data_IF_893471451282
#
_entry.id   IF_893471451282
#
_cell.length_a   1.000
_cell.length_b   1.000
_cell.length_c   1.000
_cell.angle_alpha   90.00
_cell.angle_beta   90.00
_cell.angle_gamma   90.00
#
_symmetry.space_group_name_H-M   'P 1'
#
loop_
_entity.id
_entity.type
_entity.pdbx_description
1 polymer ?
#
# COMPACT_ATOMS: atom_id res chain seq x y z
N UNK A 1 74.57 17.12 77.27
CA UNK A 1 75.74 16.90 77.13
C UNK A 1 75.76 17.48 75.69
N UNK A 2 76.47 18.16 74.96
CA UNK A 2 76.99 19.27 74.21
C UNK A 2 76.81 18.26 72.74
N UNK A 3 76.43 19.00 71.66
CA UNK A 3 76.47 18.60 70.17
C UNK A 3 78.42 18.51 69.75
N UNK A 4 78.14 18.22 68.28
CA UNK A 4 78.78 18.99 67.43
C UNK A 4 77.83 18.91 65.96
N UNK A 5 77.84 20.05 65.17
CA UNK A 5 78.43 20.93 63.97
C UNK A 5 78.59 20.22 63.39
N UNK A 6 77.90 20.62 61.54
CA UNK A 6 78.56 20.14 60.25
C UNK A 6 77.73 21.24 59.35
N UNK A 7 78.70 21.12 58.75
CA UNK A 7 79.07 22.47 57.86
C UNK A 7 77.74 23.24 56.53
N UNK A 8 76.89 23.78 56.23
CA UNK A 8 76.32 24.13 55.45
C UNK A 8 77.40 24.86 54.15
N UNK A 9 77.57 23.82 53.00
CA UNK A 9 78.24 24.74 52.08
C UNK A 9 76.96 25.08 51.38
N UNK A 10 76.77 26.62 51.72
CA UNK A 10 76.20 27.76 50.91
C UNK A 10 76.14 27.79 48.99
N UNK A 11 76.03 26.76 47.91
CA UNK A 11 75.99 27.80 46.93
C UNK A 11 75.02 28.45 46.79
N UNK A 12 74.75 29.60 46.81
CA UNK A 12 73.67 30.49 46.65
C UNK A 12 74.04 31.50 45.94
N UNK A 13 72.74 31.93 45.39
CA UNK A 13 73.01 33.51 44.61
C UNK A 13 73.19 33.57 43.23
N UNK A 14 73.18 33.45 42.80
CA UNK A 14 73.39 33.95 41.00
C UNK A 14 72.49 33.08 40.05
N UNK A 15 70.98 33.85 40.70
CA UNK A 15 69.51 32.83 39.21
C UNK A 15 69.69 33.14 38.01
N UNK A 16 70.48 34.69 37.66
CA UNK A 16 70.73 35.26 36.27
C UNK A 16 72.11 34.02 35.68
N UNK A 17 72.69 33.13 36.39
CA UNK A 17 73.21 32.48 35.61
C UNK A 17 72.86 31.09 34.64
N UNK A 18 71.85 30.92 35.91
CA UNK A 18 70.81 29.26 35.43
C UNK A 18 70.03 30.09 34.33
N UNK A 19 69.54 31.07 34.46
CA UNK A 19 68.87 32.06 33.03
C UNK A 19 69.74 32.11 31.81
N UNK A 20 70.67 32.71 31.90
CA UNK A 20 71.94 32.33 30.88
C UNK A 20 72.37 31.35 30.87
N UNK A 21 72.44 30.03 31.10
CA UNK A 21 72.52 28.92 30.29
C UNK A 21 71.67 28.40 30.00
N UNK A 22 70.30 28.41 30.54
CA UNK A 22 69.32 27.97 29.71
C UNK A 22 69.11 28.59 28.41
N UNK A 23 69.55 30.16 28.32
CA UNK A 23 69.25 31.14 27.08
C UNK A 23 70.38 30.30 25.90
N UNK A 24 71.51 30.10 26.98
CA UNK A 24 72.95 29.59 25.63
C UNK A 24 72.41 28.07 25.20
N UNK A 25 71.86 27.28 26.13
CA UNK A 25 71.22 25.95 25.76
C UNK A 25 69.81 26.06 24.52
N UNK A 26 69.49 26.94 24.43
CA UNK A 26 68.27 27.09 23.54
C UNK A 26 68.68 27.76 22.49
N UNK A 27 69.53 28.97 22.19
CA UNK A 27 70.41 29.02 21.22
C UNK A 27 71.14 28.12 20.40
N UNK A 28 71.92 27.67 21.17
CA UNK A 28 72.87 26.02 20.93
C UNK A 28 71.75 24.88 19.96
N UNK A 29 70.52 24.81 20.59
CA UNK A 29 69.60 24.25 20.01
C UNK A 29 68.49 24.55 19.03
N UNK A 30 69.04 25.71 18.66
CA UNK A 30 67.93 26.72 17.49
C UNK A 30 69.46 26.42 16.37
N UNK A 31 70.78 26.67 16.40
CA UNK A 31 71.56 26.73 15.82
C UNK A 31 72.16 25.32 14.86
N UNK A 32 71.41 24.17 16.51
CA UNK A 32 71.79 22.73 15.88
C UNK A 32 70.75 22.28 14.82
N UNK A 33 69.55 23.25 14.75
CA UNK A 33 68.25 23.28 13.76
C UNK A 33 68.81 23.65 12.61
N UNK A 34 69.25 24.73 12.29
CA UNK A 34 70.02 25.29 10.72
C UNK A 34 71.26 24.88 10.35
N UNK A 35 71.84 24.18 10.95
CA UNK A 35 73.14 23.29 10.39
C UNK A 35 73.00 22.27 9.59
N UNK A 36 71.45 21.80 9.62
CA UNK A 36 70.76 20.62 9.11
C UNK A 36 70.22 20.74 7.64
N UNK A 37 70.53 22.09 6.86
CA UNK A 37 69.64 22.45 5.80
C UNK A 37 70.00 22.42 4.40
N UNK A 38 71.25 21.91 4.23
CA UNK A 38 72.04 22.15 2.97
C UNK A 38 72.16 20.71 2.37
N UNK A 39 71.21 20.15 2.54
CA UNK A 39 71.38 18.83 1.38
C UNK A 39 70.05 19.03 0.49
N UNK A 40 69.95 20.01 -0.58
CA UNK A 40 68.62 19.87 -1.57
C UNK A 40 68.63 18.46 -1.96
N UNK A 41 67.93 17.66 -1.94
CA UNK A 41 67.57 16.24 -2.89
C UNK A 41 67.98 16.62 -3.98
N UNK A 42 68.74 16.53 -5.02
CA UNK A 42 69.38 16.60 -6.20
C UNK A 42 68.05 15.74 -7.07
N UNK A 43 67.00 16.19 -8.33
CA UNK A 43 65.74 16.10 -8.52
C UNK A 43 66.57 14.65 -9.01
N UNK A 44 66.00 13.50 -8.22
CA UNK A 44 66.33 11.77 -9.16
C UNK A 44 65.47 12.11 -10.29
N UNK A 45 66.04 11.94 -11.35
CA UNK A 45 65.85 11.57 -12.63
C UNK A 45 64.33 10.88 -12.15
N UNK A 46 62.99 11.38 -12.84
CA UNK A 46 61.43 10.88 -12.44
C UNK A 46 62.10 9.28 -13.62
N UNK A 47 62.94 8.73 -13.18
CA UNK A 47 62.59 6.99 -13.32
C UNK A 47 60.95 7.01 -13.54
N UNK A 48 60.88 6.55 -15.00
CA UNK A 48 59.57 5.85 -15.03
C UNK A 48 59.45 4.10 -14.53
N UNK A 49 59.26 4.46 -13.06
CA UNK A 49 58.72 3.04 -12.41
C UNK A 49 57.67 2.95 -12.25
N UNK A 50 56.93 1.76 -13.43
CA UNK A 50 55.90 1.24 -13.21
C UNK A 50 56.03 1.07 -11.49
N UNK A 51 54.71 1.78 -11.52
CA UNK A 51 54.13 1.50 -10.21
C UNK A 51 53.44 -0.07 -10.13
N UNK A 52 54.02 -0.88 -9.05
CA UNK A 52 53.80 -1.64 -9.19
C UNK A 52 52.14 -1.75 -9.61
N UNK A 53 51.37 -2.11 -10.39
CA UNK A 53 49.84 -2.59 -10.47
C UNK A 53 49.15 -3.01 -9.29
N UNK A 54 48.54 -3.00 -8.72
CA UNK A 54 47.33 -3.74 -7.63
C UNK A 54 46.65 -4.82 -8.31
N UNK A 55 47.24 -6.09 -8.07
CA UNK A 55 46.54 -7.39 -8.43
C UNK A 55 45.25 -7.14 -7.88
N UNK A 56 44.24 -7.51 -8.65
CA UNK A 56 42.73 -7.81 -8.21
C UNK A 56 42.71 -8.96 -8.98
N UNK A 57 41.08 -9.56 -7.52
CA UNK A 57 41.12 -10.65 -8.33
C UNK A 57 39.55 -10.45 -8.81
N UNK A 58 38.85 -10.71 -10.07
CA UNK A 58 38.05 -10.21 -11.02
C UNK A 58 36.95 -11.80 -11.31
N UNK A 59 35.68 -11.17 -11.30
CA UNK A 59 34.90 -12.48 -12.00
C UNK A 59 34.14 -11.91 -13.06
N UNK A 60 34.47 -12.73 -14.27
CA UNK A 60 33.72 -12.31 -15.39
C UNK A 60 32.11 -12.34 -15.23
N UNK A 61 31.10 -11.21 -15.40
CA UNK A 61 29.48 -12.32 -15.09
C UNK A 61 29.02 -11.63 -16.18
N UNK A 62 28.00 -12.67 -16.63
CA UNK A 62 26.70 -11.99 -17.90
C UNK A 62 25.67 -11.24 -17.49
N UNK A 63 24.74 -10.77 -18.08
CA UNK A 63 24.26 -10.00 -17.47
C UNK A 63 22.37 -11.23 -17.90
N UNK A 64 21.78 -11.28 -17.08
CA UNK A 64 20.65 -12.17 -17.04
C UNK A 64 19.53 -11.63 -17.64
N UNK A 65 18.49 -11.84 -17.74
CA UNK A 65 16.87 -10.79 -17.73
C UNK A 65 16.21 -11.47 -16.80
N UNK A 66 16.59 -10.36 -15.53
CA UNK A 66 15.69 -10.63 -14.57
C UNK A 66 14.49 -10.05 -14.12
N UNK A 67 13.04 -10.46 -14.06
CA UNK A 67 12.02 -10.00 -13.62
C UNK A 67 12.22 -8.63 -12.04
N UNK A 68 11.91 -7.36 -12.34
CA UNK A 68 11.43 -6.18 -11.54
C UNK A 68 10.86 -6.33 -10.64
N UNK A 69 10.37 -6.22 -9.52
CA UNK A 69 9.03 -5.85 -9.07
C UNK A 69 9.32 -4.91 -8.51
N UNK A 70 7.93 -3.88 -8.42
CA UNK A 70 7.70 -2.46 -7.70
C UNK A 70 7.04 -3.29 -6.19
N UNK A 71 7.96 -3.53 -4.84
CA UNK A 71 7.22 -3.36 -3.82
C UNK A 71 6.39 -2.37 -3.09
N UNK A 72 5.55 -2.71 -2.51
CA UNK A 72 4.57 -1.60 -1.88
C UNK A 72 4.06 -2.24 -0.38
N UNK A 73 3.37 -1.17 0.49
CA UNK A 73 2.84 -1.93 1.45
C UNK A 73 1.62 -1.01 1.83
N UNK A 74 0.51 -2.45 1.90
CA UNK A 74 -0.88 -1.41 2.07
C UNK A 74 -1.31 -2.62 3.18
N UNK A 75 -2.59 -3.07 2.99
CA UNK A 75 -3.24 -3.67 3.61
C UNK A 75 -4.53 -4.44 2.64
N UNK A 76 -5.08 -5.32 3.38
CA UNK A 76 -6.21 -6.19 2.82
C UNK A 76 -7.73 -4.86 3.52
N UNK A 77 -8.81 -5.33 2.65
CA UNK A 77 -9.61 -4.46 2.92
C UNK A 77 -11.01 -5.38 2.47
N UNK A 78 -11.89 -5.46 2.50
CA UNK A 78 -13.38 -5.78 2.04
C UNK A 78 -13.41 -5.20 0.77
N UNK A 79 -14.07 -6.26 -0.24
CA UNK A 79 -14.18 -5.58 -1.93
C UNK A 79 -15.23 -4.42 -1.92
N UNK A 80 -15.83 -4.50 -0.98
CA UNK A 80 -17.24 -3.77 -0.60
C UNK A 80 -17.33 -3.73 0.84
N UNK A 81 -17.70 -2.21 1.03
CA UNK A 81 -18.10 -2.06 3.02
C UNK A 81 -19.34 -1.13 2.46
N UNK A 82 -20.18 -1.50 3.07
CA UNK A 82 -21.78 -0.77 2.55
C UNK A 82 -22.77 -0.19 4.14
N UNK A 83 -22.43 0.56 4.74
CA UNK A 83 -23.75 1.27 5.41
C UNK A 83 -25.08 1.15 5.12
N UNK A 84 -25.76 -0.06 5.35
CA UNK A 84 -27.30 -0.61 5.25
C UNK A 84 -27.55 0.75 6.42
N UNK A 85 -28.78 1.27 5.70
CA UNK A 85 -29.71 2.44 6.27
C UNK A 85 -31.19 1.80 6.13
N UNK A 86 -32.23 2.82 7.20
CA UNK A 86 -33.20 2.42 7.16
C UNK A 86 -34.26 2.89 5.91
N UNK A 87 -35.02 2.41 5.14
CA UNK A 87 -35.48 2.79 3.78
C UNK A 87 -37.05 3.89 4.36
N UNK A 88 -37.52 2.81 5.51
CA UNK A 88 -38.62 3.33 6.25
C UNK A 88 -38.99 3.15 7.20
N UNK A 89 -40.16 4.34 8.03
CA UNK A 89 -40.31 4.10 9.40
C UNK A 89 -41.08 3.02 9.83
N UNK A 90 -40.23 2.13 10.81
CA UNK A 90 -40.78 0.54 11.51
C UNK A 90 -40.13 0.62 12.97
N UNK A 91 -41.14 -0.15 13.48
CA UNK A 91 -40.49 -1.05 14.98
C UNK A 91 -39.68 -2.31 14.51
N UNK A 92 -38.34 -2.58 14.59
CA UNK A 92 -38.01 -3.45 14.82
C UNK A 92 -38.23 -4.86 15.36
N UNK A 93 -38.58 -5.84 15.08
CA UNK A 93 -39.32 -7.27 15.20
C UNK A 93 -38.49 -8.45 15.59
N UNK A 94 -37.57 -8.43 14.54
CA UNK A 94 -36.46 -9.35 14.20
C UNK A 94 -35.10 -8.49 14.05
N UNK A 95 -33.99 -9.63 13.93
CA UNK A 95 -33.02 -9.83 14.10
C UNK A 95 -32.37 -10.81 13.01
N UNK A 96 -31.87 -10.80 12.25
CA UNK A 96 -31.72 -12.51 11.01
C UNK A 96 -30.49 -12.85 10.65
N UNK A 97 -29.48 -12.21 11.34
CA UNK A 97 -28.39 -12.31 11.35
C UNK A 97 -27.54 -11.69 12.24
N UNK A 98 -26.28 -12.52 12.87
CA UNK A 98 -25.36 -11.85 14.12
C UNK A 98 -24.46 -11.29 13.48
N UNK A 99 -23.69 -10.69 14.34
CA UNK A 99 -21.95 -10.03 13.71
C UNK A 99 -21.17 -10.87 13.60
N UNK A 100 -20.35 -10.86 12.06
CA UNK A 100 -20.06 -11.84 11.89
C UNK A 100 -19.77 -12.95 11.46
N UNK A 101 -21.12 -13.54 11.33
CA UNK A 101 -21.92 -14.12 10.70
C UNK A 101 -22.03 -14.15 9.11
N UNK A 102 -21.88 -15.02 8.15
CA UNK A 102 -21.70 -15.20 6.84
C UNK A 102 -23.48 -15.50 6.45
N UNK A 103 -23.40 -14.46 6.09
CA UNK A 103 -24.62 -14.18 5.17
C UNK A 103 -24.98 -14.42 3.65
N UNK A 104 -25.66 -14.90 3.11
CA UNK A 104 -26.16 -14.74 1.32
C UNK A 104 -26.84 -13.61 0.66
N UNK A 105 -26.51 -13.07 -0.28
CA UNK A 105 -26.84 -11.92 -1.09
C UNK A 105 -29.15 -12.54 -1.09
N UNK A 106 -29.49 -11.63 -0.53
CA UNK A 106 -30.81 -11.21 -0.38
C UNK A 106 -31.65 -12.05 0.78
N UNK A 107 -30.45 -12.32 1.66
CA UNK A 107 -30.97 -12.67 3.13
C UNK A 107 -31.19 -11.76 4.29
N UNK A 108 -32.70 -11.58 4.75
CA UNK A 108 -33.35 -11.32 5.89
C UNK A 108 -32.33 -10.44 7.47
N UNK A 109 -31.78 -9.13 6.94
CA UNK A 109 -30.70 -8.48 8.31
C UNK A 109 -31.94 -8.03 9.27
N UNK A 110 -32.71 -7.67 9.02
CA UNK A 110 -33.09 -7.17 10.09
C UNK A 110 -35.22 -6.96 9.41
N UNK A 111 -35.74 -6.93 10.16
CA UNK A 111 -37.20 -7.27 10.06
C UNK A 111 -38.23 -6.09 10.90
N UNK A 112 -38.68 -5.23 10.21
CA UNK A 112 -40.00 -4.06 10.44
C UNK A 112 -41.02 -5.31 11.17
N UNK A 113 -42.25 -4.41 12.05
CA UNK A 113 -42.94 -4.63 12.05
C UNK A 113 -43.73 -3.89 10.85
N UNK A 114 -44.84 -4.76 9.99
CA UNK A 114 -45.30 -4.72 9.00
C UNK A 114 -46.90 -4.99 8.45
N UNK A 115 -47.22 -4.95 10.13
CA UNK A 115 -49.27 -5.16 9.78
C UNK A 115 -49.83 -4.11 8.99
N UNK A 116 -49.24 -3.07 9.03
CA UNK A 116 -50.31 -2.25 8.39
C UNK A 116 -50.16 -2.10 6.96
N UNK A 117 -49.09 -2.37 6.52
CA UNK A 117 -48.24 -2.49 5.21
C UNK A 117 -49.18 -3.78 4.45
N UNK A 118 -48.74 -4.57 5.26
CA UNK A 118 -49.55 -5.89 4.64
C UNK A 118 -51.34 -5.85 5.18
N UNK A 119 -51.73 -4.96 5.76
CA UNK A 119 -53.09 -4.64 5.03
C UNK A 119 -53.52 -3.44 4.25
N UNK A 120 -52.63 -2.77 3.85
CA UNK A 120 -52.73 -1.56 2.33
C UNK A 120 -52.54 -2.64 1.46
N UNK A 121 -51.49 -3.20 1.35
CA UNK A 121 -51.40 -4.20 0.02
C UNK A 121 -52.69 -5.32 -0.15
N UNK A 122 -53.26 -5.66 0.81
CA UNK A 122 -54.37 -6.23 0.66
C UNK A 122 -55.48 -5.98 -0.14
N UNK A 123 -55.54 -4.16 0.20
CA UNK A 123 -56.42 -3.41 -0.14
C UNK A 123 -56.39 -2.68 -1.48
N UNK A 124 -54.92 -2.10 -2.02
CA UNK A 124 -54.58 -2.04 -3.13
C UNK A 124 -54.77 -3.83 -4.37
N UNK A 125 -54.67 -4.76 -3.85
CA UNK A 125 -54.74 -5.90 -4.46
C UNK A 125 -56.67 -5.72 -5.19
N UNK A 126 -57.23 -5.55 -3.93
CA UNK A 126 -58.81 -5.45 -3.65
C UNK A 126 -59.07 -4.61 -4.58
N UNK A 127 -58.22 -3.39 -4.72
CA UNK A 127 -59.07 -2.27 -5.72
C UNK A 127 -58.29 -2.69 -7.06
N UNK A 128 -56.86 -3.36 -7.45
CA UNK A 128 -56.93 -3.70 -8.85
C UNK A 128 -57.49 -4.43 -9.04
N UNK A 129 -58.38 -5.57 -8.59
CA UNK A 129 -59.45 -6.31 -9.39
C UNK A 129 -60.48 -5.98 -9.56
N UNK A 130 -60.97 -5.20 -8.44
CA UNK A 130 -62.50 -4.10 -8.92
C UNK A 130 -62.26 -3.69 -10.26
N UNK A 131 -60.96 -2.79 -10.58
CA UNK A 131 -60.99 -1.96 -11.55
C UNK A 131 -60.59 -2.72 -12.83
N UNK A 132 -59.74 -3.68 -13.13
CA UNK A 132 -59.75 -5.04 -13.82
C UNK A 132 -61.15 -5.16 -14.53
N UNK A 133 -61.76 -5.47 -14.17
CA UNK A 133 -63.17 -6.42 -14.00
C UNK A 133 -63.85 -5.13 -14.15
N UNK A 134 -63.84 -3.79 -14.31
CA UNK A 134 -64.81 -2.65 -14.45
C UNK A 134 -64.45 -2.00 -16.12
N UNK A 135 -62.94 -2.55 -16.09
CA UNK A 135 -62.34 -2.31 -17.48
C UNK A 135 -62.34 -3.51 -18.78
N UNK A 136 -63.02 -4.63 -18.23
CA UNK A 136 -63.13 -5.64 -18.79
C UNK A 136 -64.23 -5.62 -19.40
N UNK A 137 -65.52 -5.25 -18.65
CA UNK A 137 -66.35 -5.39 -18.64
C UNK A 137 -67.15 -3.74 -19.75
N UNK A 138 -66.56 -2.63 -19.42
CA UNK A 138 -66.36 -2.00 -19.96
C UNK A 138 -66.09 -1.79 -21.82
N UNK A 139 -64.92 -2.46 -22.04
CA UNK A 139 -64.72 -2.97 -22.96
C UNK A 139 -64.97 -4.06 -24.11
N UNK A 140 -65.71 -4.84 -23.26
CA UNK A 140 -66.89 -5.62 -23.95
C UNK A 140 -67.77 -4.61 -24.06
N UNK A 141 -68.52 -4.11 -23.75
CA UNK A 141 -69.67 -3.16 -24.16
C UNK A 141 -69.36 -2.28 -25.31
N UNK A 142 -68.10 -1.59 -24.98
CA UNK A 142 -67.48 -0.87 -26.41
C UNK A 142 -67.71 -1.89 -27.45
N UNK A 143 -66.89 -3.13 -27.23
CA UNK A 143 -67.13 -3.95 -28.48
C UNK A 143 -68.74 -4.22 -29.17
N UNK A 144 -69.45 -3.75 -28.49
CA UNK A 144 -71.24 -4.10 -29.15
C UNK A 144 -71.79 -2.45 -29.37
N UNK A 145 -71.06 -1.44 -28.98
CA UNK A 145 -71.29 -0.18 -29.20
C UNK A 145 -72.45 0.60 -28.59
N UNK A 146 -72.48 -0.07 -26.84
CA UNK A 146 -72.90 0.44 -25.85
C UNK A 146 -72.40 1.27 -24.88
N UNK A 147 -71.20 1.74 -25.39
CA UNK A 147 -70.27 2.28 -24.54
C UNK A 147 -69.18 3.31 -25.18
N UNK A 148 -69.23 4.99 -24.82
CA UNK A 148 -68.28 5.91 -25.57
C UNK A 148 -66.81 5.46 -25.03
N UNK A 149 -66.34 5.90 -26.11
CA UNK A 149 -64.88 6.41 -25.86
C UNK A 149 -64.04 6.61 -24.81
N UNK A 150 -64.85 7.89 -24.42
CA UNK A 150 -64.42 8.25 -23.09
C UNK A 150 -64.37 7.52 -21.74
N UNK A 151 -65.49 6.97 -22.01
CA UNK A 151 -65.44 6.26 -20.68
C UNK A 151 -65.10 5.33 -20.62
N UNK A 152 -64.70 4.36 -21.73
CA UNK A 152 -63.62 3.46 -21.43
C UNK A 152 -62.11 3.89 -21.46
N UNK A 153 -61.66 4.96 -22.08
CA UNK A 153 -60.65 5.65 -21.43
C UNK A 153 -60.39 6.34 -20.12
N UNK A 154 -61.59 6.48 -19.28
CA UNK A 154 -61.44 6.61 -17.99
C UNK A 154 -61.46 5.34 -17.14
N UNK A 155 -61.85 4.54 -17.30
CA UNK A 155 -61.96 3.19 -16.73
C UNK A 155 -60.42 2.36 -16.89
N UNK A 156 -59.94 2.50 -18.33
CA UNK A 156 -58.38 2.53 -18.82
C UNK A 156 -57.61 2.91 -17.60
N UNK A 157 -57.57 4.83 -17.19
CA UNK A 157 -57.38 5.31 -16.32
C UNK A 157 -57.22 4.87 -14.82
N UNK A 158 -58.41 4.48 -14.71
CA UNK A 158 -58.86 4.34 -13.34
C UNK A 158 -57.92 2.96 -12.70
N UNK A 159 -57.52 2.06 -13.92
CA UNK A 159 -56.88 0.78 -14.07
C UNK A 159 -55.64 0.80 -13.50
N UNK A 160 -55.10 1.82 -14.33
CA UNK A 160 -53.68 2.28 -14.11
C UNK A 160 -53.21 2.83 -13.01
N UNK A 161 -54.37 3.72 -12.70
CA UNK A 161 -53.99 4.19 -11.29
C UNK A 161 -54.16 3.10 -9.78
N UNK A 162 -54.72 2.16 -9.98
CA UNK A 162 -55.16 0.85 -9.24
C UNK A 162 -53.67 0.46 -9.22
N UNK A 163 -53.00 0.05 -10.47
CA UNK A 163 -51.86 -0.84 -10.77
C UNK A 163 -50.56 0.32 -10.06
N UNK A 164 -50.75 1.43 -10.48
CA UNK A 164 -49.42 2.23 -9.50
C UNK A 164 -49.44 2.06 -8.07
N UNK A 165 -51.29 2.17 -7.47
CA UNK A 165 -51.38 1.50 -5.59
C UNK A 165 -50.56 0.84 -5.51
N UNK A 166 -51.15 -0.32 -6.42
CA UNK A 166 -50.19 -1.79 -5.77
C UNK A 166 -49.35 -2.03 -5.71
N UNK A 167 -48.30 -1.47 -6.85
CA UNK A 167 -47.02 -1.01 -7.04
C UNK A 167 -46.26 -0.49 -5.63
N UNK A 168 -46.79 0.57 -5.50
CA UNK A 168 -46.54 1.13 -4.03
C UNK A 168 -46.50 0.45 -3.10
N UNK A 169 -47.59 -0.02 -2.77
CA UNK A 169 -47.73 -0.86 -1.64
C UNK A 169 -46.86 -1.84 -1.24
N UNK A 170 -46.50 -2.66 -2.66
CA UNK A 170 -45.95 -3.71 -2.65
C UNK A 170 -44.19 -3.35 -2.48
N UNK A 171 -43.83 -2.41 -3.17
CA UNK A 171 -42.71 -1.64 -2.76
C UNK A 171 -42.70 -0.84 -1.22
N UNK A 172 -43.35 -0.21 -0.43
CA UNK A 172 -43.76 0.21 1.28
C UNK A 172 -43.60 -0.90 1.82
N UNK A 173 -43.84 -2.65 1.63
CA UNK A 173 -44.23 -3.65 1.74
C UNK A 173 -42.21 -4.06 1.48
N UNK A 174 -42.31 -4.21 0.74
CA UNK A 174 -40.44 -4.60 0.48
C UNK A 174 -39.15 -4.08 1.42
N UNK A 175 -39.50 -2.58 1.76
CA UNK A 175 -38.85 -1.56 2.93
C UNK A 175 -38.48 -2.58 4.04
N UNK A 176 -39.84 -2.82 4.80
CA UNK A 176 -40.23 -3.79 5.84
C UNK A 176 -38.82 -4.56 6.14
N UNK A 177 -37.86 -5.25 5.32
CA UNK A 177 -36.96 -6.23 5.93
C UNK A 177 -36.06 -5.46 4.62
N UNK A 178 -34.58 -5.46 5.21
CA UNK A 178 -33.36 -5.10 5.22
C UNK A 178 -33.35 -6.33 5.00
N UNK A 179 -32.21 -6.25 3.61
CA UNK A 179 -31.91 -7.37 3.01
C UNK A 179 -30.22 -7.09 3.00
N UNK A 180 -29.27 -8.46 2.89
CA UNK A 180 -27.61 -8.41 2.41
C UNK A 180 -28.10 -8.07 0.99
N UNK A 181 -26.98 -6.82 0.53
CA UNK A 181 -26.49 -6.59 -0.87
C UNK A 181 -25.85 -7.75 -1.43
N UNK A 182 -24.90 -8.36 -1.22
CA UNK A 182 -24.56 -9.16 -1.39
C UNK A 182 -24.01 -10.34 -0.27
N UNK A 183 -23.84 -11.47 -0.72
CA UNK A 183 -22.77 -12.33 0.42
C UNK A 183 -21.82 -11.58 1.01
N UNK A 184 -21.44 -11.73 2.34
CA UNK A 184 -20.54 -11.34 3.02
C UNK A 184 -21.24 -11.45 4.93
N UNK A 185 -21.21 -10.34 5.44
CA UNK A 185 -20.84 -10.55 6.92
C UNK A 185 -21.53 -8.91 7.88
N UNK A 186 -22.40 -8.47 8.70
CA UNK A 186 -22.60 -7.85 9.55
C UNK A 186 -21.27 -7.34 10.29
N UNK A 187 -20.49 -6.20 9.96
CA UNK A 187 -19.26 -6.02 10.63
C UNK A 187 -19.84 -5.11 12.31
N UNK A 188 -20.48 -4.01 11.97
CA UNK A 188 -21.19 -3.39 13.47
C UNK A 188 -23.14 -3.41 12.83
N UNK A 189 -23.27 -3.87 14.28
CA UNK A 189 -24.87 -3.43 14.48
C UNK A 189 -25.41 -2.27 15.19
N UNK A 190 -26.31 -1.19 14.37
CA UNK A 190 -26.41 -0.24 15.09
C UNK A 190 -27.63 -0.46 15.49
N UNK A 191 -28.30 -1.23 15.32
CA UNK A 191 -29.96 -1.73 16.32
C UNK A 191 -30.41 -2.71 17.00
N UNK A 192 -31.39 -2.84 17.81
CA UNK A 192 -31.79 -4.00 18.48
C UNK A 192 -33.40 -3.85 18.09
N UNK A 193 -33.91 -5.15 18.81
CA UNK A 193 -35.10 -5.62 18.60
C UNK A 193 -35.78 -4.51 19.61
N UNK A 194 -36.60 -3.82 19.07
CA UNK A 194 -37.81 -3.29 19.83
C UNK A 194 -37.47 -1.31 19.17
N UNK A 195 -36.32 -1.03 18.92
CA UNK A 195 -35.79 -0.19 17.97
C UNK A 195 -36.82 0.40 17.23
N UNK A 196 -36.98 1.65 17.16
CA UNK A 196 -38.01 2.58 16.43
C UNK A 196 -37.17 3.55 15.62
N UNK A 197 -36.95 2.92 14.16
CA UNK A 197 -36.37 3.45 12.97
C UNK A 197 -37.01 4.39 12.00
N UNK A 198 -36.31 5.84 11.55
CA UNK A 198 -36.98 6.28 10.63
C UNK A 198 -35.67 6.47 9.37
N UNK A 199 -36.58 6.54 8.04
CA UNK A 199 -35.52 6.72 7.06
C UNK A 199 -34.11 7.50 6.93
N UNK A 200 -32.96 6.99 6.47
CA UNK A 200 -31.57 7.25 6.97
C UNK A 200 -30.75 7.17 8.10
N UNK A 201 -31.66 6.40 9.11
CA UNK A 201 -31.07 5.85 10.37
C UNK A 201 -30.30 4.51 10.28
N UNK A 202 -28.73 4.62 10.54
CA UNK A 202 -27.96 3.47 10.46
C UNK A 202 -28.76 2.37 10.53
N UNK A 203 -28.40 0.96 10.39
CA UNK A 203 -28.80 -0.54 10.78
C UNK A 203 -27.53 -1.28 10.93
N UNK A 204 -26.85 -1.29 9.78
CA UNK A 204 -25.71 -2.33 10.01
C UNK A 204 -24.35 -1.62 9.44
N UNK A 205 -23.07 -2.00 9.33
CA UNK A 205 -22.10 -1.80 8.51
C UNK A 205 -21.83 -3.36 7.50
N UNK A 206 -22.09 -3.48 6.54
CA UNK A 206 -21.87 -4.78 6.17
C UNK A 206 -20.83 -4.83 5.02
N UNK A 207 -20.07 -6.22 4.81
CA UNK A 207 -19.09 -6.35 4.63
C UNK A 207 -18.84 -7.56 3.40
N UNK A 208 -18.02 -7.53 2.14
CA UNK A 208 -18.01 -8.65 1.44
C UNK A 208 -16.52 -9.28 2.31
N UNK A 209 -16.86 -10.33 2.28
CA UNK A 209 -15.52 -11.09 3.35
C UNK A 209 -15.35 -12.28 2.14
N UNK A 210 -15.87 -12.25 0.90
CA UNK A 210 -15.72 -13.11 -0.15
C UNK A 210 -14.58 -12.56 -0.82
N UNK A 211 -14.80 -11.43 -1.07
CA UNK A 211 -13.65 -10.85 -2.16
C UNK A 211 -13.10 -9.51 -1.31
N UNK A 212 -11.34 -10.15 -1.42
CA UNK A 212 -10.66 -9.06 -0.45
C UNK A 212 -9.93 -7.80 -1.56
N UNK A 213 -9.52 -7.03 -1.11
CA UNK A 213 -8.40 -6.60 -1.93
C UNK A 213 -7.02 -6.19 -1.26
N UNK A 214 -6.14 -5.97 -1.76
CA UNK A 214 -5.14 -5.44 -1.15
C UNK A 214 -5.03 -3.79 -1.67
N UNK A 215 -5.21 -3.03 -0.86
CA UNK A 215 -5.01 -1.60 -0.93
C UNK A 215 -3.90 -1.69 -0.61
N UNK A 216 -2.91 -0.50 -1.82
CA UNK A 216 -1.38 0.11 -1.54
C UNK A 216 -1.88 1.28 -2.40
N UNK A 217 -0.64 1.96 -2.09
CA UNK A 217 0.01 3.63 -2.83
C UNK A 217 1.11 3.34 -3.24
N UNK A 218 0.92 4.09 -4.50
CA UNK A 218 2.34 3.78 -5.54
C UNK A 218 2.68 5.54 -5.78
N UNK A 219 3.74 5.55 -5.32
CA UNK A 219 4.30 7.07 -6.10
C UNK A 219 4.01 7.39 -7.26
N UNK A 220 4.05 8.78 -7.38
CA UNK A 220 3.89 9.42 -8.96
C UNK A 220 5.42 9.31 -10.04
N UNK A 221 6.51 9.00 -9.12
CA UNK A 221 7.34 7.90 -9.88
C UNK A 221 7.37 6.79 -10.50
N UNK A 222 6.47 5.91 -10.05
CA UNK A 222 6.24 4.62 -10.50
C UNK A 222 5.37 4.20 -11.08
N UNK A 223 4.23 5.45 -11.04
CA UNK A 223 2.75 4.78 -11.61
C UNK A 223 2.90 4.50 -12.80
N UNK A 224 3.88 5.12 -13.94
CA UNK A 224 4.46 4.73 -15.53
C UNK A 224 4.89 3.65 -15.57
N UNK A 225 5.06 2.99 -14.29
CA UNK A 225 5.74 1.25 -14.65
C UNK A 225 4.33 0.47 -14.52
N UNK A 226 3.34 0.90 -14.10
CA UNK A 226 2.08 0.04 -13.30
C UNK A 226 0.96 0.20 -14.48
N UNK A 227 0.35 -1.20 -14.92
CA UNK A 227 -1.07 -1.39 -15.82
C UNK A 227 -1.70 -2.08 -15.22
N UNK A 228 -3.38 -1.28 -15.44
CA UNK A 228 -4.40 -2.05 -14.67
C UNK A 228 -4.30 -3.49 -15.34
N UNK A 229 -5.23 -4.53 -14.58
CA UNK A 229 -5.28 -5.76 -14.97
C UNK A 229 -4.39 -6.26 -14.93
N UNK A 230 -2.78 -6.11 -14.37
CA UNK A 230 -1.53 -6.99 -14.38
C UNK A 230 -2.03 -7.61 -13.00
N UNK A 231 -1.22 -8.91 -13.25
CA UNK A 231 -1.07 -10.28 -12.40
C UNK A 231 0.24 -9.58 -11.23
N UNK A 232 -0.22 -9.61 -9.98
CA UNK A 232 0.67 -9.34 -9.15
C UNK A 232 0.58 -10.39 -7.49
N UNK A 233 1.43 -10.49 -6.38
CA UNK A 233 1.48 -11.25 -4.96
C UNK A 233 1.62 -10.16 -4.06
N UNK A 234 0.70 -10.78 -3.39
CA UNK A 234 0.75 -10.15 -2.02
C UNK A 234 1.28 -11.54 -0.78
N UNK A 235 1.81 -10.85 0.11
CA UNK A 235 2.45 -11.45 0.83
C UNK A 235 1.90 -10.76 2.06
N UNK A 236 1.11 -11.77 3.25
CA UNK A 236 0.65 -11.48 4.50
C UNK A 236 1.02 -11.15 5.79
N UNK A 237 1.43 -10.50 5.89
CA UNK A 237 2.24 -10.59 7.85
C UNK A 237 1.46 -11.71 8.14
N UNK A 238 0.58 -12.46 8.16
CA UNK A 238 0.42 -14.16 8.57
C UNK A 238 1.07 -14.88 7.83
N UNK A 239 1.92 -14.45 7.08
CA UNK A 239 2.88 -15.77 6.33
C UNK A 239 1.87 -16.38 5.31
N UNK A 240 1.06 -15.81 4.35
CA UNK A 240 0.51 -16.40 3.61
C UNK A 240 0.55 -15.54 2.38
N UNK A 241 1.10 -16.04 1.09
CA UNK A 241 1.20 -15.31 -0.11
C UNK A 241 0.17 -15.72 -0.92
N UNK A 242 -0.56 -15.02 -1.56
CA UNK A 242 -1.49 -14.85 -2.39
C UNK A 242 -1.57 -13.86 -3.85
N UNK A 243 -2.29 -14.18 -4.77
CA UNK A 243 -1.55 -14.43 -6.74
C UNK A 243 -3.38 -13.45 -6.78
N UNK A 244 -3.08 -12.42 -7.18
CA UNK A 244 -3.97 -11.36 -7.94
C UNK A 244 -4.34 -10.95 -8.85
N UNK A 245 -5.12 -10.22 -9.54
CA UNK A 245 -5.25 -9.22 -10.51
C UNK A 245 -5.19 -7.34 -9.79
N UNK A 246 -4.41 -6.57 -10.53
CA UNK A 246 -5.10 -5.49 -10.31
C UNK A 246 -5.98 -5.02 -10.66
N UNK A 247 -7.17 -4.77 -10.21
CA UNK A 247 -8.36 -4.52 -10.54
C UNK A 247 -8.37 -3.11 -10.53
N UNK A 248 -7.65 -2.40 -10.00
CA UNK A 248 -8.10 -0.74 -9.43
C UNK A 248 -6.57 -0.34 -9.48
N UNK A 249 -6.69 1.39 -10.63
CA UNK A 249 -4.94 1.85 -10.46
C UNK A 249 -5.85 3.55 -10.40
N UNK A 250 -5.92 4.05 -9.48
CA UNK A 250 -6.36 5.39 -9.12
C UNK A 250 -6.09 6.60 -10.47
N UNK A 251 -6.45 6.64 -10.92
CA UNK A 251 -6.49 7.94 -12.36
C UNK A 251 -5.89 9.08 -11.93
N UNK A 252 -6.10 9.62 -10.47
CA UNK A 252 -5.87 11.16 -9.92
C UNK A 252 -4.89 10.31 -8.39
N UNK A 253 -3.87 11.02 -8.53
CA UNK A 253 -2.91 11.38 -7.31
C UNK A 253 -3.54 11.80 -5.88
N UNK A 254 -3.89 11.49 -5.18
CA UNK A 254 -3.79 12.31 -3.92
C UNK A 254 -3.05 12.93 -3.38
N UNK A 255 -3.41 14.35 -3.05
CA UNK A 255 -2.71 15.66 -3.53
C UNK A 255 -1.68 15.51 -2.22
N UNK A 256 -1.69 15.19 -0.64
CA UNK A 256 -1.72 15.37 0.40
C UNK A 256 -0.08 13.97 0.06
N UNK A 257 -0.48 13.07 -0.11
CA UNK A 257 0.59 12.16 -0.13
C UNK A 257 1.11 11.81 -1.40
N UNK A 258 0.74 12.49 -2.61
CA UNK A 258 1.34 12.27 -4.14
C UNK A 258 1.20 10.94 -4.44
N UNK A 259 0.50 10.25 -3.69
CA UNK A 259 0.77 8.93 -4.40
C UNK A 259 -0.75 8.46 -5.24
N UNK A 260 -1.09 7.43 -6.16
CA UNK A 260 -2.00 6.53 -6.87
C UNK A 260 -2.38 5.38 -5.37
N UNK A 261 -3.63 4.92 -5.36
CA UNK A 261 -4.06 4.14 -4.82
C UNK A 261 -4.31 2.87 -5.67
N UNK A 262 -3.75 2.00 -5.73
CA UNK A 262 -3.75 0.44 -6.02
C UNK A 262 -4.47 -0.62 -5.28
N UNK A 263 -5.38 -1.48 -6.10
CA UNK A 263 -5.86 -2.56 -5.54
C UNK A 263 -6.14 -3.59 -6.10
N UNK A 264 -5.07 -4.77 -5.39
CA UNK A 264 -5.10 -5.96 -6.04
C UNK A 264 -6.16 -7.13 -5.52
N UNK A 265 -7.17 -7.52 -6.69
CA UNK A 265 -8.16 -8.02 -6.19
C UNK A 265 -7.79 -9.70 -5.69
N UNK A 266 -8.34 -10.33 -5.03
CA UNK A 266 -8.28 -11.39 -4.11
C UNK A 266 -9.28 -11.80 -3.91
N UNK A 267 -9.31 -13.84 -4.30
CA UNK A 267 -10.41 -14.50 -4.22
C UNK A 267 -10.33 -15.35 -2.49
N UNK A 268 -11.40 -14.74 -1.77
CA UNK A 268 -11.33 -15.56 -0.61
C UNK A 268 -12.69 -16.06 -0.10
N UNK A 269 -13.25 -16.84 -1.27
CA UNK A 269 -14.10 -17.67 -1.31
C UNK A 269 -14.35 -18.57 0.26
N UNK A 270 -13.01 -19.02 0.28
CA UNK A 270 -13.08 -19.91 1.84
C UNK A 270 -13.04 -19.36 2.83
N UNK A 271 -12.55 -17.84 2.72
CA UNK A 271 -12.85 -17.65 4.26
C UNK A 271 -11.75 -17.27 4.86
N UNK A 272 -10.16 -17.82 4.25
CA UNK A 272 -8.96 -18.15 4.98
C UNK A 272 -8.28 -16.83 5.24
N UNK A 273 -8.18 -15.72 4.67
CA UNK A 273 -7.96 -14.35 4.73
C UNK A 273 -8.62 -13.61 5.22
N UNK A 274 -8.15 -12.98 6.54
CA UNK A 274 -8.29 -11.76 7.15
C UNK A 274 -8.46 -10.57 6.56
N UNK A 275 -9.46 -9.70 6.83
CA UNK A 275 -9.58 -8.58 6.31
C UNK A 275 -8.18 -7.51 7.51
N UNK A 276 -7.91 -6.28 7.46
CA UNK A 276 -7.45 -5.57 7.93
C UNK A 276 -5.78 -6.05 7.66
N UNK A 277 -5.42 -7.19 7.52
CA UNK A 277 -4.09 -7.19 7.44
C UNK A 277 -2.93 -6.58 6.88
N UNK A 278 -1.98 -6.59 7.25
CA UNK A 278 -0.75 -6.02 6.57
C UNK A 278 -0.32 -6.72 5.66
N UNK A 279 -0.28 -5.90 4.37
CA UNK A 279 0.13 -6.62 3.18
C UNK A 279 1.47 -6.45 2.46
N UNK A 280 2.48 -6.63 2.18
CA UNK A 280 3.04 -6.56 1.36
C UNK A 280 2.98 -6.99 -0.40
N UNK A 281 2.89 -6.15 -0.90
CA UNK A 281 2.21 -6.10 -2.55
C UNK A 281 3.76 -5.65 -3.78
N UNK A 282 3.96 -7.31 -4.24
CA UNK A 282 4.78 -7.01 -5.65
C UNK A 282 4.20 -7.11 -6.49
N UNK A 283 4.72 -6.26 -7.55
CA UNK A 283 3.82 -6.31 -8.59
C UNK A 283 5.11 -5.69 -10.01
N UNK A 284 5.21 -7.15 -10.74
CA UNK A 284 6.30 -7.28 -11.83
C UNK A 284 6.19 -5.78 -13.02
N UNK A 285 7.47 -4.87 -12.90
CA UNK A 285 6.87 -4.32 -13.46
C UNK A 285 8.07 -4.39 -14.76
N UNK A 286 8.46 -5.00 -15.50
CA UNK A 286 9.31 -5.67 -16.48
C UNK A 286 10.79 -6.81 -16.38
N UNK A 287 11.50 -7.16 -17.26
CA UNK A 287 12.71 -7.66 -17.61
C UNK A 287 13.48 -6.53 -17.37
N UNK A 288 14.59 -6.92 -16.25
CA UNK A 288 15.81 -5.93 -16.84
C UNK A 288 16.94 -7.10 -16.95
N UNK A 289 18.13 -6.88 -17.90
CA UNK A 289 19.52 -7.20 -17.58
C UNK A 289 20.12 -6.96 -16.58
N UNK A 290 20.35 -8.18 -15.61
CA UNK A 290 20.82 -7.99 -14.15
C UNK A 290 22.04 -8.71 -14.16
N UNK A 291 23.13 -8.46 -13.27
CA UNK A 291 24.75 -9.43 -12.82
C UNK A 291 24.14 -9.70 -11.52
N UNK A 292 24.06 -11.44 -11.01
CA UNK A 292 24.36 -11.32 -10.07
C UNK A 292 25.31 -11.33 -9.24
N UNK A 293 25.61 -10.63 -8.24
CA UNK A 293 26.89 -10.38 -7.43
C UNK A 293 26.65 -10.84 -5.93
N UNK A 294 27.45 -11.20 -5.21
CA UNK A 294 28.11 -11.02 -4.10
C UNK A 294 27.30 -9.13 -3.24
N UNK A 295 26.93 -9.53 -2.20
CA UNK A 295 26.64 -8.22 -1.26
C UNK A 295 27.99 -7.86 -0.83
N UNK A 296 29.13 -8.16 -0.89
CA UNK A 296 30.78 -7.93 -0.49
C UNK A 296 31.42 -7.61 -1.32
N UNK A 297 31.35 -7.65 -3.22
CA UNK A 297 31.75 -6.51 -4.13
C UNK A 297 31.18 -5.18 -4.39
N UNK A 298 29.99 -4.86 -3.42
CA UNK A 298 29.30 -3.51 -2.81
C UNK A 298 30.49 -2.39 -2.50
N UNK A 299 30.86 -1.52 -2.92
CA UNK A 299 31.55 -0.87 -2.82
C UNK A 299 30.75 1.01 -2.89
N UNK A 300 31.08 2.41 -1.69
CA UNK A 300 31.07 3.34 -1.99
C UNK A 300 32.00 4.11 -3.12
N UNK A 301 31.27 4.84 -3.57
CA UNK A 301 32.45 5.82 -4.11
C UNK A 301 32.80 7.24 -3.19
N UNK A 302 33.91 8.15 -3.36
CA UNK A 302 33.61 9.36 -2.79
C UNK A 302 32.94 10.04 -2.89
N UNK A 303 31.85 10.66 -3.26
CA UNK A 303 30.53 10.97 -2.80
C UNK A 303 29.69 10.42 -2.15
N UNK A 304 30.13 9.19 -1.56
CA UNK A 304 29.08 8.14 -1.07
C UNK A 304 27.75 7.09 -1.56
N UNK A 305 27.91 7.18 -3.33
CA UNK A 305 27.03 6.19 -4.18
C UNK A 305 27.50 5.04 -4.11
N UNK A 306 26.88 4.31 -3.35
CA UNK A 306 27.08 2.87 -3.59
C UNK A 306 27.14 2.30 -5.12
N UNK A 307 28.44 1.03 -5.23
CA UNK A 307 28.44 0.78 -6.70
C UNK A 307 29.31 -0.71 -6.69
N UNK A 308 29.56 -0.83 -7.83
CA UNK A 308 30.43 -1.79 -8.30
C UNK A 308 32.52 -0.96 -8.91
N UNK A 309 32.82 -2.23 -8.66
CA UNK A 309 34.28 -1.32 -9.73
C UNK A 309 34.22 -2.76 -10.46
N UNK A 310 34.65 -1.93 -11.59
CA UNK A 310 34.30 -3.39 -12.83
C UNK A 310 36.25 -3.10 -13.47
N UNK A 311 36.55 -4.00 -13.73
CA UNK A 311 37.79 -3.93 -15.26
C UNK A 311 37.37 -3.91 -16.12
N UNK A 312 37.60 -2.86 -17.12
CA UNK A 312 37.45 -2.33 -18.63
C UNK A 312 38.45 -3.45 -19.35
N UNK A 313 38.32 -3.40 -20.62
CA UNK A 313 39.05 -4.04 -21.82
C UNK A 313 40.56 -3.60 -21.44
N UNK A 314 40.91 -2.21 -21.10
CA UNK A 314 42.16 -1.47 -21.32
C UNK A 314 42.76 -1.77 -19.58
N UNK A 315 42.48 -2.80 -19.06
CA UNK A 315 42.60 -3.33 -17.38
C UNK A 315 42.78 -2.26 -16.71
N UNK A 316 41.79 -1.26 -16.53
CA UNK A 316 41.47 0.38 -16.53
C UNK A 316 40.10 0.00 -15.45
N UNK A 317 40.10 0.29 -13.92
CA UNK A 317 38.93 0.36 -13.01
C UNK A 317 38.26 1.49 -13.18
N UNK A 318 37.54 0.93 -13.52
CA UNK A 318 36.00 1.96 -13.68
C UNK A 318 34.99 1.95 -12.75
N UNK A 319 34.05 2.44 -11.88
CA UNK A 319 32.91 2.59 -11.02
C UNK A 319 31.68 2.77 -11.84
N UNK A 320 30.76 1.74 -11.45
CA UNK A 320 29.72 1.46 -11.99
C UNK A 320 28.56 1.90 -10.68
N UNK A 321 27.39 2.76 -10.41
CA UNK A 321 26.70 2.66 -9.73
C UNK A 321 25.86 1.60 -9.92
N UNK A 322 25.44 1.68 -8.53
CA UNK A 322 24.75 0.20 -8.34
C UNK A 322 23.19 0.64 -8.40
N UNK A 323 22.46 0.08 -9.68
CA UNK A 323 20.74 -0.02 -9.60
C UNK A 323 20.34 -1.76 -9.26
N UNK A 324 20.08 -1.44 -7.87
CA UNK A 324 20.08 -3.39 -7.53
C UNK A 324 18.01 -3.21 -8.66
N UNK A 325 18.17 -4.18 -9.05
CA UNK A 325 16.76 -4.86 -9.62
C UNK A 325 16.07 -5.52 -8.88
N UNK A 326 16.88 -6.35 -7.94
CA UNK A 326 16.50 -7.70 -7.05
C UNK A 326 17.30 -8.02 -5.86
N UNK A 327 17.06 -7.99 -4.84
CA UNK A 327 17.54 -8.21 -3.53
C UNK A 327 17.58 -9.78 -2.87
N UNK A 328 18.05 -10.35 -2.98
CA UNK A 328 17.93 -12.29 -2.70
C UNK A 328 19.02 -12.94 -1.51
N UNK A 329 18.71 -13.42 -0.58
CA UNK A 329 19.38 -13.94 0.23
C UNK A 329 20.72 -14.55 -0.66
N UNK A 330 20.82 -14.95 -1.96
CA UNK A 330 21.55 -15.46 -2.21
C UNK A 330 22.56 -14.98 -3.38
N UNK A 331 22.35 -13.76 -3.28
CA UNK A 331 23.29 -12.41 -3.38
C UNK A 331 21.92 -10.94 -4.04
N UNK A 332 22.74 -10.26 -4.71
CA UNK A 332 22.06 -9.17 -4.92
C UNK A 332 22.18 -8.90 -6.81
N UNK A 333 21.34 -8.83 -7.38
CA UNK A 333 20.96 -8.67 -8.92
C UNK A 333 21.50 -6.75 -8.87
N UNK A 334 22.17 -6.41 -9.82
CA UNK A 334 22.94 -5.36 -10.37
C UNK A 334 22.37 -4.67 -12.11
N UNK A 335 21.40 -4.30 -12.08
CA UNK A 335 21.33 -3.63 -13.51
C UNK A 335 22.08 -2.30 -13.83
N UNK A 336 22.41 -1.89 -14.76
CA UNK A 336 22.83 -1.06 -15.38
C UNK A 336 24.75 -1.28 -15.90
N UNK A 337 24.80 -2.48 -15.69
CA UNK A 337 26.50 -2.71 -15.72
C UNK A 337 26.33 -2.88 -17.52
N UNK A 338 27.75 -3.58 -18.08
CA UNK A 338 27.51 -3.71 -19.38
C UNK A 338 27.24 -5.42 -19.93
N UNK A 339 26.62 -5.72 -21.22
CA UNK A 339 26.66 -7.04 -20.85
C UNK A 339 27.26 -8.04 -20.36
N UNK A 340 28.67 -8.24 -20.53
CA UNK A 340 29.85 -9.01 -19.94
C UNK A 340 30.79 -8.06 -19.12
N UNK A 341 30.78 -8.20 -17.63
CA UNK A 341 31.34 -7.11 -16.57
C UNK A 341 32.39 -7.83 -16.13
N UNK A 342 33.98 -7.63 -15.90
CA UNK A 342 34.61 -8.04 -14.56
C UNK A 342 35.13 -7.47 -13.56
N UNK A 343 33.90 -7.56 -12.70
CA UNK A 343 33.85 -7.58 -11.26
C UNK A 343 34.51 -7.87 -10.15
N UNK A 344 35.51 -6.69 -9.37
CA UNK A 344 36.39 -7.20 -8.63
C UNK A 344 35.62 -7.46 -7.25
#
# INVERSE_FOLDING_TARGET
MTPPNSARTSLGRRPWLIAVAIGLAVILWMASGAIGRDRAPTPAEAGSGDEPLTQVQVRMLEAQPVMRYLTLYGRTEPARDVELKAETTGRVVAIGAERGEPVEAGEALVTFDARDRQARLAEARALLRQRELEYDGRKKLKAQGYVAETQLAEAAANLERARAELRRAELDLSYMTIRAPFAGAILERSVEVGDYLTPGDPVAQFVDTRNLVVAADISEKDIGRVSGHQEAEAALVTGQTVRGRLRYVAPVADQSTRTFKVELALDNADGALASGVTAELRIPVGNVLAHKVSPAVLTLDDDGTLGVKVVNELGAVEFYPADVAVSSPDGVWLAGLPATANVI
#
